data_IF_478674099117
#
_entry.id   IF_478674099117
#
_cell.length_a   1.000
_cell.length_b   1.000
_cell.length_c   1.000
_cell.angle_alpha   90.00
_cell.angle_beta   90.00
_cell.angle_gamma   90.00
#
_symmetry.space_group_name_H-M   'P 1'
#
loop_
_entity.id
_entity.type
_entity.pdbx_description
1 polymer ?
#
# COMPACT_ATOMS: atom_id res chain seq x y z
N UNK A 1 -36.73 -18.15 74.82
CA UNK A 1 -35.61 -18.69 74.20
C UNK A 1 -35.67 -19.23 72.88
N UNK A 2 -35.31 -18.26 71.92
CA UNK A 2 -35.48 -18.85 70.72
C UNK A 2 -34.05 -19.05 69.85
N UNK A 3 -33.30 -20.17 69.71
CA UNK A 3 -31.59 -20.35 69.41
C UNK A 3 -32.65 -20.72 67.87
N UNK A 4 -32.14 -19.45 67.16
CA UNK A 4 -31.90 -19.71 65.70
C UNK A 4 -30.75 -20.47 65.12
N UNK A 5 -31.56 -21.62 64.63
CA UNK A 5 -30.20 -22.47 64.04
C UNK A 5 -29.67 -22.12 63.07
N UNK A 6 -27.99 -21.35 63.22
CA UNK A 6 -27.62 -21.24 62.38
C UNK A 6 -27.26 -21.92 61.39
N UNK A 7 -27.66 -22.30 60.21
CA UNK A 7 -27.63 -23.21 58.80
C UNK A 7 -26.01 -22.76 57.82
N UNK A 8 -25.22 -23.55 58.36
CA UNK A 8 -23.71 -23.71 57.79
C UNK A 8 -23.78 -24.07 56.46
N UNK A 9 -24.17 -23.08 55.42
CA UNK A 9 -23.80 -23.28 53.83
C UNK A 9 -22.65 -24.24 53.96
N UNK A 10 -22.78 -25.30 53.11
CA UNK A 10 -21.48 -26.01 52.53
C UNK A 10 -20.93 -25.17 51.24
N UNK A 11 -20.16 -24.58 51.67
CA UNK A 11 -19.24 -24.51 50.82
C UNK A 11 -19.06 -25.53 49.69
N UNK A 12 -19.58 -25.45 48.60
CA UNK A 12 -18.82 -26.78 47.42
C UNK A 12 -17.66 -26.20 47.07
N UNK A 13 -16.05 -26.73 47.34
CA UNK A 13 -15.36 -26.18 46.75
C UNK A 13 -14.95 -26.14 45.66
N UNK A 14 -14.23 -25.45 44.28
CA UNK A 14 -13.81 -25.71 43.45
C UNK A 14 -13.07 -27.08 42.89
N UNK A 15 -13.25 -27.40 42.43
CA UNK A 15 -12.40 -28.73 42.00
C UNK A 15 -11.34 -28.38 41.56
N UNK A 16 -9.90 -28.86 41.63
CA UNK A 16 -9.20 -28.31 40.57
C UNK A 16 -9.13 -28.86 39.66
N UNK A 17 -9.92 -30.30 38.91
CA UNK A 17 -10.23 -30.40 37.47
C UNK A 17 -10.72 -28.75 36.73
N UNK A 18 -11.49 -27.93 37.68
CA UNK A 18 -12.34 -27.12 37.05
C UNK A 18 -11.73 -25.61 36.52
N UNK A 19 -10.71 -25.47 37.73
CA UNK A 19 -9.37 -25.02 37.00
C UNK A 19 -8.52 -24.77 35.77
N UNK A 20 -8.30 -26.22 35.68
CA UNK A 20 -7.14 -26.48 34.60
C UNK A 20 -8.22 -26.69 33.31
N UNK A 21 -9.71 -27.23 33.52
CA UNK A 21 -10.53 -26.82 32.17
C UNK A 21 -10.62 -25.42 32.33
N UNK A 22 -10.78 -24.62 33.37
CA UNK A 22 -11.09 -23.19 32.64
C UNK A 22 -9.88 -22.58 31.83
N UNK A 23 -8.39 -22.64 32.63
CA UNK A 23 -7.50 -22.09 32.22
C UNK A 23 -6.89 -22.94 30.31
N UNK A 24 -7.67 -24.21 30.35
CA UNK A 24 -7.78 -24.80 28.95
C UNK A 24 -8.49 -24.07 27.78
N UNK A 25 -9.57 -23.75 28.38
CA UNK A 25 -10.52 -23.40 27.24
C UNK A 25 -10.00 -21.27 27.36
N UNK A 26 -9.35 -20.91 28.41
CA UNK A 26 -8.78 -19.55 28.52
C UNK A 26 -7.67 -19.34 27.40
N UNK A 27 -6.72 -20.39 27.26
CA UNK A 27 -5.46 -20.42 26.49
C UNK A 27 -5.89 -20.32 24.88
N UNK A 28 -6.93 -21.66 25.13
CA UNK A 28 -7.48 -21.84 23.36
C UNK A 28 -8.29 -20.78 22.97
N UNK A 29 -8.88 -19.88 23.79
CA UNK A 29 -9.70 -18.46 23.48
C UNK A 29 -8.44 -17.49 23.31
N UNK A 30 -7.23 -17.40 23.60
CA UNK A 30 -6.10 -16.64 23.20
C UNK A 30 -5.69 -16.57 22.15
N UNK A 31 -5.09 -17.83 22.06
CA UNK A 31 -4.74 -18.19 20.38
C UNK A 31 -5.61 -17.84 19.32
N UNK A 32 -7.01 -18.46 19.44
CA UNK A 32 -8.12 -17.96 18.71
C UNK A 32 -8.16 -16.66 18.43
N UNK A 33 -8.11 -15.31 19.18
CA UNK A 33 -7.52 -13.99 19.44
C UNK A 33 -6.48 -13.58 18.52
N UNK A 34 -5.28 -14.30 19.00
CA UNK A 34 -4.04 -13.87 18.35
C UNK A 34 -3.90 -14.06 16.90
N UNK A 35 -4.67 -15.54 16.38
CA UNK A 35 -4.51 -15.76 14.85
C UNK A 35 -5.60 -14.11 14.16
N UNK A 36 -7.10 -14.31 15.23
CA UNK A 36 -7.30 -12.84 14.03
C UNK A 36 -6.82 -11.26 14.33
N UNK A 37 -5.82 -11.05 15.17
CA UNK A 37 -4.86 -9.96 15.12
C UNK A 37 -3.99 -10.04 14.04
N UNK A 38 -3.57 -10.87 13.86
CA UNK A 38 -2.73 -11.35 12.80
C UNK A 38 -3.09 -11.14 11.42
N UNK A 39 -4.67 -11.53 11.03
CA UNK A 39 -5.31 -11.44 9.59
C UNK A 39 -5.87 -9.99 9.71
N UNK A 40 -6.00 -9.51 10.86
CA UNK A 40 -6.35 -7.99 10.54
C UNK A 40 -5.36 -6.85 10.17
N UNK A 41 -4.40 -7.29 10.80
CA UNK A 41 -3.00 -6.54 10.45
C UNK A 41 -2.81 -6.76 8.77
N UNK A 42 -2.60 -7.97 8.73
CA UNK A 42 -2.47 -8.24 7.09
C UNK A 42 -3.42 -7.52 5.96
N UNK A 43 -4.77 -7.73 6.64
CA UNK A 43 -5.84 -6.72 5.47
C UNK A 43 -5.83 -5.30 5.76
N UNK A 44 -5.10 -5.32 7.08
CA UNK A 44 -5.15 -3.19 7.39
C UNK A 44 -3.57 -2.59 6.53
N UNK A 45 -3.24 -3.66 6.49
CA UNK A 45 -1.97 -3.36 5.43
C UNK A 45 -2.03 -3.27 3.95
N UNK A 46 -2.37 -4.74 3.75
CA UNK A 46 -2.97 -4.51 2.09
C UNK A 46 -4.11 -3.36 1.92
N UNK A 47 -5.10 -2.48 2.54
CA UNK A 47 -5.78 -1.31 2.47
C UNK A 47 -5.22 -0.15 2.13
N UNK A 48 -4.28 -0.02 3.40
CA UNK A 48 -3.23 0.74 2.88
C UNK A 48 -2.03 0.59 1.91
N UNK A 49 -1.85 0.00 1.29
CA UNK A 49 -1.26 0.25 -0.19
C UNK A 49 -2.21 0.27 -1.05
N UNK A 50 -3.36 0.02 -1.37
CA UNK A 50 -4.51 0.35 -2.00
C UNK A 50 -4.67 1.80 -1.82
N UNK A 51 -4.36 2.05 -0.59
CA UNK A 51 -4.90 3.83 -0.45
C UNK A 51 -4.05 4.46 -1.00
N UNK A 52 -2.75 4.14 -0.60
CA UNK A 52 -1.38 5.19 -1.22
C UNK A 52 -1.39 4.69 -3.04
N UNK A 53 -1.71 3.51 -3.54
CA UNK A 53 -1.63 3.56 -4.87
C UNK A 53 -2.95 3.97 -5.80
N UNK A 54 -3.74 4.37 -4.66
CA UNK A 54 -5.07 5.30 -5.71
C UNK A 54 -4.93 7.25 -4.89
N UNK A 55 -4.31 7.17 -4.17
CA UNK A 55 -3.71 8.66 -4.00
C UNK A 55 -2.73 9.10 -4.63
N UNK A 56 -1.73 7.96 -4.95
CA UNK A 56 -0.71 8.61 -6.35
C UNK A 56 -1.18 8.32 -7.51
N UNK A 57 -2.43 7.66 -7.93
CA UNK A 57 -3.11 7.85 -9.25
C UNK A 57 -3.53 9.06 -9.42
N UNK A 58 -4.45 9.67 -8.52
CA UNK A 58 -4.83 10.67 -8.69
C UNK A 58 -4.00 11.73 -8.39
N UNK A 59 -3.11 11.53 -7.83
CA UNK A 59 -2.03 12.70 -7.96
C UNK A 59 -1.37 12.97 -9.56
N UNK A 60 -1.40 11.95 -10.43
CA UNK A 60 -0.69 12.13 -11.73
C UNK A 60 -1.78 12.34 -12.32
N UNK A 61 -3.35 12.30 -12.15
CA UNK A 61 -4.21 12.40 -13.17
C UNK A 61 -5.14 14.14 -13.10
N UNK A 62 -4.28 14.56 -11.81
CA UNK A 62 -4.45 15.95 -11.84
C UNK A 62 -3.13 17.38 -12.12
N UNK A 63 -2.12 16.52 -12.35
CA UNK A 63 -1.02 17.26 -13.22
C UNK A 63 -1.31 16.80 -14.87
N UNK A 64 -1.97 15.49 -15.31
CA UNK A 64 -2.44 15.62 -16.61
C UNK A 64 -3.24 16.95 -17.16
N UNK A 65 -4.12 16.50 -15.82
CA UNK A 65 -5.43 17.73 -16.80
C UNK A 65 -4.75 19.26 -16.34
N UNK A 66 -3.68 18.94 -15.55
CA UNK A 66 -3.04 20.79 -15.76
C UNK A 66 -2.10 21.24 -16.45
N UNK A 67 -1.01 20.06 -17.00
CA UNK A 67 -0.69 20.27 -18.47
C UNK A 67 -1.33 19.57 -19.95
N UNK A 68 -2.54 20.43 -20.01
CA UNK A 68 -3.64 20.29 -21.28
C UNK A 68 -3.16 20.07 -22.38
N UNK A 69 -3.40 19.77 -22.91
CA UNK A 69 -2.60 19.11 -24.73
C UNK A 69 -1.81 18.00 -25.09
N UNK A 70 -1.07 17.77 -23.75
CA UNK A 70 0.07 16.84 -23.94
C UNK A 70 -0.15 15.18 -23.21
N UNK A 71 -0.14 14.15 -24.20
CA UNK A 71 0.11 12.76 -23.89
C UNK A 71 1.02 12.17 -22.94
N UNK A 72 0.40 11.66 -21.49
CA UNK A 72 1.01 11.00 -20.61
C UNK A 72 1.29 9.63 -20.79
N UNK A 73 1.25 9.07 -22.06
CA UNK A 73 1.06 7.34 -22.10
C UNK A 73 2.86 7.11 -21.31
N UNK A 74 2.86 5.93 -20.69
CA UNK A 74 3.93 5.57 -20.28
C UNK A 74 3.83 3.72 -20.36
N UNK A 75 5.00 2.99 -20.04
CA UNK A 75 5.17 1.81 -19.82
C UNK A 75 5.66 1.70 -18.50
N UNK A 76 5.43 0.53 -17.73
CA UNK A 76 5.86 0.29 -15.92
C UNK A 76 7.54 0.47 -16.22
N UNK A 77 8.41 -0.19 -17.24
CA UNK A 77 9.55 0.38 -17.28
C UNK A 77 10.07 1.13 -17.80
N UNK A 78 8.96 2.56 -18.44
CA UNK A 78 9.62 3.41 -19.10
C UNK A 78 10.61 4.53 -18.22
N UNK A 79 12.13 4.68 -18.38
CA UNK A 79 12.86 6.07 -17.45
C UNK A 79 12.49 6.94 -18.30
N UNK A 80 12.01 8.20 -17.99
CA UNK A 80 11.93 9.27 -18.41
C UNK A 80 13.13 10.11 -18.93
N UNK A 81 13.61 10.44 -19.52
CA UNK A 81 14.63 11.59 -19.45
C UNK A 81 13.72 12.71 -19.28
N UNK A 82 14.29 13.66 -18.55
CA UNK A 82 13.87 15.14 -18.31
C UNK A 82 14.68 16.09 -18.01
N UNK A 83 13.90 17.34 -17.68
CA UNK A 83 14.67 18.96 -17.57
C UNK A 83 14.08 19.34 -16.51
N UNK A 84 14.71 19.66 -15.61
CA UNK A 84 14.21 20.16 -14.09
C UNK A 84 13.59 21.47 -14.26
N UNK A 85 12.29 21.07 -14.15
CA UNK A 85 11.02 22.40 -14.64
C UNK A 85 11.02 23.08 -13.27
N UNK A 86 11.46 23.34 -11.93
CA UNK A 86 11.57 23.73 -11.18
C UNK A 86 12.39 24.79 -11.02
N UNK A 87 13.61 24.72 -11.73
CA UNK A 87 14.55 25.63 -11.49
C UNK A 87 14.35 26.28 -13.25
N UNK A 88 14.03 25.45 -14.32
CA UNK A 88 13.92 26.02 -15.66
C UNK A 88 12.41 26.54 -16.23
N UNK A 89 12.70 27.07 -17.29
CA UNK A 89 11.14 26.95 -17.81
C UNK A 89 11.22 25.87 -19.12
N UNK A 90 9.67 25.46 -18.70
CA UNK A 90 9.62 23.82 -19.49
C UNK A 90 8.52 24.27 -20.61
N UNK A 91 8.55 23.30 -21.57
CA UNK A 91 7.10 23.29 -22.36
C UNK A 91 6.39 22.41 -21.44
N UNK A 92 5.04 21.94 -22.17
CA UNK A 92 4.11 20.68 -21.92
C UNK A 92 5.09 19.25 -22.23
N UNK A 93 5.92 19.30 -22.95
CA UNK A 93 6.45 17.99 -23.26
C UNK A 93 7.61 17.99 -21.86
N UNK A 94 8.38 18.95 -22.10
CA UNK A 94 9.20 18.54 -20.72
C UNK A 94 8.40 18.87 -19.37
N UNK A 95 7.76 19.29 -18.87
CA UNK A 95 6.77 18.65 -17.83
C UNK A 95 6.08 17.71 -17.78
N UNK A 96 5.55 16.96 -18.89
CA UNK A 96 4.76 15.46 -18.86
C UNK A 96 6.19 14.85 -18.07
N UNK A 97 7.66 14.63 -18.92
CA UNK A 97 8.74 14.09 -18.69
C UNK A 97 9.20 14.09 -16.97
N UNK A 98 8.96 15.52 -16.77
CA UNK A 98 9.43 15.70 -15.25
C UNK A 98 8.40 14.90 -14.02
N UNK A 99 6.87 15.09 -14.45
CA UNK A 99 5.84 14.90 -13.97
C UNK A 99 5.81 13.12 -13.85
N UNK A 100 6.33 13.00 -14.90
CA UNK A 100 6.42 10.93 -15.05
C UNK A 100 7.35 10.47 -14.08
N UNK A 101 8.45 11.36 -14.54
CA UNK A 101 10.02 10.67 -13.44
C UNK A 101 9.69 10.86 -12.00
N UNK A 102 8.50 12.44 -11.09
CA UNK A 102 8.80 12.46 -10.31
C UNK A 102 7.67 11.57 -9.97
N UNK A 103 6.70 11.37 -10.10
CA UNK A 103 5.25 10.18 -10.12
C UNK A 103 6.20 8.55 -10.16
N UNK A 104 7.23 8.13 -10.98
CA UNK A 104 7.11 6.71 -11.12
C UNK A 104 8.49 6.97 -9.56
N UNK A 105 9.45 7.86 -9.58
CA UNK A 105 10.19 7.40 -8.25
C UNK A 105 9.35 7.56 -6.99
N UNK A 106 7.85 8.60 -6.81
CA UNK A 106 7.09 8.59 -5.70
C UNK A 106 6.61 6.82 -5.63
N UNK A 107 5.66 6.05 -6.83
CA UNK A 107 5.60 4.86 -6.93
C UNK A 107 6.63 3.71 -6.49
N UNK A 108 7.80 3.65 -6.71
CA UNK A 108 8.62 2.56 -6.42
C UNK A 108 9.47 3.05 -5.07
N UNK A 109 10.08 4.10 -4.77
CA UNK A 109 10.36 4.65 -3.41
C UNK A 109 11.74 3.94 -3.17
N UNK A 110 12.63 3.49 -3.96
CA UNK A 110 13.77 3.41 -4.03
C UNK A 110 14.72 4.70 -4.67
N UNK A 111 16.17 4.51 -4.00
CA UNK A 111 16.86 5.52 -4.60
C UNK A 111 17.56 5.23 -5.86
N UNK A 112 17.68 3.99 -6.50
CA UNK A 112 17.74 3.49 -7.96
C UNK A 112 16.45 3.97 -8.82
N UNK A 113 15.54 4.04 -8.30
CA UNK A 113 13.87 4.59 -9.48
C UNK A 113 14.45 6.28 -9.30
N UNK A 114 14.64 6.83 -8.05
CA UNK A 114 14.73 7.88 -8.04
C UNK A 114 16.31 8.96 -8.33
N UNK A 115 17.14 7.73 -8.73
CA UNK A 115 18.77 8.42 -8.95
C UNK A 115 18.89 9.48 -9.73
N UNK A 116 17.67 9.95 -11.19
CA UNK A 116 17.89 11.22 -11.96
C UNK A 116 17.75 12.37 -10.93
N UNK A 117 16.96 11.90 -10.09
CA UNK A 117 16.18 12.76 -9.34
C UNK A 117 17.17 13.38 -8.10
N UNK A 118 18.06 13.10 -7.73
CA UNK A 118 18.83 13.40 -6.82
C UNK A 118 18.96 14.63 -6.82
N UNK A 119 18.72 15.85 -6.21
CA UNK A 119 18.97 17.03 -5.88
C UNK A 119 18.14 18.20 -6.18
N UNK A 120 17.46 17.51 -6.78
CA UNK A 120 16.09 18.85 -7.59
C UNK A 120 15.05 19.08 -6.56
N UNK A 121 15.51 18.90 -5.30
CA UNK A 121 14.28 19.16 -4.05
C UNK A 121 12.91 18.94 -4.77
N UNK A 122 12.85 17.82 -5.45
CA UNK A 122 11.73 17.62 -5.55
C UNK A 122 10.90 15.98 -4.99
N UNK A 123 12.08 15.66 -4.48
CA UNK A 123 12.47 14.01 -3.69
C UNK A 123 11.28 14.21 -2.59
N UNK A 124 9.93 13.77 -2.66
CA UNK A 124 9.45 13.36 -1.63
C UNK A 124 9.85 12.03 -1.10
N UNK A 125 10.19 12.42 0.48
CA UNK A 125 10.96 11.56 1.31
C UNK A 125 8.92 10.78 1.72
N UNK A 126 8.72 10.16 0.95
CA UNK A 126 7.73 9.18 0.59
C UNK A 126 7.87 7.81 0.68
N UNK A 127 7.14 6.86 1.39
CA UNK A 127 7.54 5.20 1.65
C UNK A 127 6.91 5.12 0.39
N UNK A 128 7.77 4.62 -0.60
CA UNK A 128 6.61 3.95 -1.94
C UNK A 128 6.41 2.66 -1.74
N UNK A 129 5.56 2.22 -3.00
CA UNK A 129 4.87 1.05 -2.71
C UNK A 129 6.43 -0.43 -3.02
N UNK A 130 6.04 -1.79 -2.42
CA UNK A 130 7.33 -2.83 -2.50
C UNK A 130 7.88 -2.81 -3.60
N UNK A 131 8.30 -2.82 -4.75
CA UNK A 131 9.08 -2.65 -5.96
C UNK A 131 7.55 -2.01 -6.63
N UNK A 132 7.08 -1.16 -6.78
CA UNK A 132 6.07 -0.08 -7.46
C UNK A 132 6.19 -0.09 -8.78
N UNK A 133 5.28 -0.05 -9.47
CA UNK A 133 5.54 0.25 -11.14
C UNK A 133 4.22 1.36 -11.08
N UNK A 134 4.36 2.28 -12.31
CA UNK A 134 3.44 2.47 -12.79
C UNK A 134 3.44 2.78 -14.65
N UNK A 135 2.11 2.51 -15.10
CA UNK A 135 1.60 2.43 -16.20
C UNK A 135 0.54 3.29 -16.44
N UNK A 136 1.01 4.25 -17.80
CA UNK A 136 -0.82 5.54 -18.14
C UNK A 136 -0.96 5.07 -20.24
N UNK A 137 -2.06 4.62 -20.06
CA UNK A 137 -2.61 4.47 -21.06
C UNK A 137 -3.60 5.63 -21.56
N UNK A 138 -3.70 5.91 -22.48
CA UNK A 138 -4.78 6.59 -23.29
C UNK A 138 -5.55 5.65 -24.25
N UNK A 139 -6.88 5.83 -24.16
CA UNK A 139 -7.68 5.37 -25.17
C UNK A 139 -8.78 6.02 -25.35
N UNK A 140 -9.05 6.54 -26.84
CA UNK A 140 -10.44 7.51 -27.04
C UNK A 140 -10.69 8.33 -25.62
N UNK A 141 -9.62 9.03 -25.33
CA UNK A 141 -9.84 10.34 -24.50
C UNK A 141 -9.96 9.95 -23.28
N UNK A 142 -10.12 8.73 -22.73
CA UNK A 142 -9.65 8.09 -21.27
C UNK A 142 -8.06 7.84 -21.08
N UNK A 143 -7.89 8.42 -20.31
CA UNK A 143 -6.46 8.03 -19.31
C UNK A 143 -7.23 6.38 -18.92
N UNK A 144 -6.06 5.85 -18.63
CA UNK A 144 -6.25 4.74 -17.63
C UNK A 144 -4.68 4.51 -16.87
N UNK A 145 -4.88 5.03 -15.58
CA UNK A 145 -3.55 4.38 -14.93
C UNK A 145 -3.62 3.49 -13.89
N UNK A 146 -2.99 2.87 -13.71
CA UNK A 146 -1.94 1.32 -13.51
C UNK A 146 -1.11 1.05 -12.47
N UNK A 147 -1.36 1.04 -11.74
CA UNK A 147 0.19 0.83 -10.48
C UNK A 147 -0.19 -0.44 -9.88
N UNK A 148 1.02 -1.25 -9.73
CA UNK A 148 1.23 -1.95 -9.61
C UNK A 148 2.45 -2.78 -8.37
N UNK A 149 2.16 -3.51 -7.60
CA UNK A 149 3.33 -3.75 -6.72
C UNK A 149 3.53 -4.91 -6.18
N UNK A 150 4.80 -5.63 -5.77
CA UNK A 150 4.71 -6.88 -5.18
C UNK A 150 5.55 -7.19 -4.21
N UNK A 151 5.14 -7.90 -2.97
CA UNK A 151 6.17 -8.06 -2.12
C UNK A 151 7.32 -9.24 -2.12
N UNK A 152 8.12 -9.04 -2.61
CA UNK A 152 9.26 -9.85 -2.79
C UNK A 152 8.91 -11.06 -1.48
N UNK A 153 8.67 -12.42 -2.55
CA UNK A 153 9.31 -13.48 -1.11
C UNK A 153 10.40 -14.08 -1.51
N UNK A 154 11.27 -14.03 -1.25
CA UNK A 154 13.05 -15.10 -1.56
C UNK A 154 13.61 -14.81 -2.83
N UNK A 155 14.30 -13.56 -3.02
CA UNK A 155 15.60 -13.29 -3.66
C UNK A 155 14.68 -13.68 -5.63
N UNK A 156 13.55 -13.32 -5.72
CA UNK A 156 13.55 -13.41 -7.05
C UNK A 156 13.77 -11.61 -8.14
N UNK A 157 14.71 -11.87 -9.13
CA UNK A 157 14.84 -10.94 -10.22
C UNK A 157 13.63 -10.23 -10.73
N UNK A 158 13.14 -8.96 -10.67
CA UNK A 158 11.93 -8.48 -11.42
C UNK A 158 11.49 -9.25 -12.47
N UNK A 159 12.54 -9.28 -13.20
CA UNK A 159 12.48 -9.95 -14.87
C UNK A 159 11.66 -11.42 -15.02
N UNK A 160 11.69 -11.89 -13.82
CA UNK A 160 11.43 -13.27 -13.84
C UNK A 160 9.88 -12.86 -13.14
N UNK A 161 9.28 -12.34 -12.76
CA UNK A 161 8.02 -12.06 -11.72
C UNK A 161 7.19 -12.15 -12.90
N UNK A 162 6.19 -13.69 -12.51
CA UNK A 162 5.07 -13.80 -13.23
C UNK A 162 4.31 -12.49 -13.39
N UNK A 163 3.39 -11.67 -14.41
CA UNK A 163 2.14 -10.87 -14.17
C UNK A 163 1.26 -11.00 -13.32
N UNK A 164 1.26 -12.39 -12.74
CA UNK A 164 0.02 -12.77 -11.77
C UNK A 164 0.51 -12.12 -10.41
N UNK A 165 1.79 -12.36 -9.87
CA UNK A 165 2.06 -11.90 -8.61
C UNK A 165 2.15 -11.24 -8.27
N UNK A 166 1.46 -9.72 -8.93
CA UNK A 166 1.36 -8.72 -8.23
C UNK A 166 0.15 -7.95 -8.14
N UNK A 167 0.06 -7.37 -6.91
CA UNK A 167 -1.05 -6.36 -6.69
C UNK A 167 -1.35 -5.29 -7.52
N UNK A 168 -2.70 -4.89 -7.87
CA UNK A 168 -2.67 -3.86 -8.82
C UNK A 168 -3.95 -2.59 -8.57
N UNK A 169 -3.93 -1.52 -8.76
CA UNK A 169 -4.73 -0.58 -8.59
C UNK A 169 -5.18 0.12 -9.81
N UNK A 170 -6.13 -0.02 -10.44
CA UNK A 170 -6.32 0.90 -11.77
C UNK A 170 -7.54 1.37 -11.59
N UNK A 171 -7.73 2.66 -12.31
CA UNK A 171 -8.35 3.78 -12.43
C UNK A 171 -8.69 4.15 -13.85
N UNK A 172 -9.74 4.43 -14.63
CA UNK A 172 -9.73 5.37 -15.75
C UNK A 172 -10.53 6.55 -15.44
N UNK A 173 -10.45 7.37 -16.29
CA UNK A 173 -10.69 8.76 -16.16
C UNK A 173 -11.10 9.32 -17.68
N UNK A 174 -12.05 10.02 -17.93
CA UNK A 174 -12.00 11.34 -18.67
C UNK A 174 -11.51 12.63 -18.87
N UNK A 175 -10.95 12.71 -19.43
CA UNK A 175 -10.14 14.43 -19.13
C UNK A 175 -10.17 15.50 -20.23
#
# INVERSE_FOLDING_TARGET
MHLDELKFSKQRGFSIIEVMVSVLVLVVGFLGMAGLQTTSLQNSNKSLLRTHAAYLSYEILDRIRANGGVEYSTDFDSAATFVDCLSNSCSGENLRNFDLAEWKCSIAGTEAACSDLEGIGSLRSEVGLPNGQGDIKLNGGVYTVQIRWYEEKDGASTADIADDSFDSFTISVSL
#
